data_IF_021353902205
#
_entry.id   IF_021353902205
#
_cell.length_a   1.000
_cell.length_b   1.000
_cell.length_c   1.000
_cell.angle_alpha   90.00
_cell.angle_beta   90.00
_cell.angle_gamma   90.00
#
_symmetry.space_group_name_H-M   'P 1'
#
loop_
_entity.id
_entity.type
_entity.pdbx_description
1 polymer ?
#
# COMPACT_ATOMS: atom_id res chain seq x y z
N UNK A 1 -11.33 -12.90 7.03
CA UNK A 1 -10.17 -12.28 6.24
C UNK A 1 -9.88 -11.42 6.97
N UNK A 2 -8.54 -10.84 7.15
CA UNK A 2 -8.38 -9.87 8.18
C UNK A 2 -7.73 -8.60 7.19
N UNK A 3 -7.66 -7.59 6.26
CA UNK A 3 -7.37 -6.45 6.19
C UNK A 3 -6.70 -5.93 6.58
N UNK A 4 -5.25 -5.71 6.79
CA UNK A 4 -4.05 -5.18 7.66
C UNK A 4 -4.00 -3.71 7.31
N UNK A 5 -5.07 -2.93 6.70
CA UNK A 5 -4.85 -1.97 6.79
C UNK A 5 -6.21 -1.06 6.70
N UNK A 6 -6.61 0.64 7.03
CA UNK A 6 -7.73 0.88 7.40
C UNK A 6 -8.24 1.59 6.04
N UNK A 7 -7.00 1.38 4.74
CA UNK A 7 -7.32 2.22 3.72
C UNK A 7 -7.70 1.05 2.78
N UNK A 8 -9.02 1.01 2.28
CA UNK A 8 -9.22 0.01 1.30
C UNK A 8 -9.60 0.68 -0.34
N UNK A 9 -9.42 0.21 -1.73
CA UNK A 9 -10.23 1.03 -2.78
C UNK A 9 -10.07 -0.28 -3.79
N UNK A 10 -10.74 -0.18 -4.39
CA UNK A 10 -11.20 -0.81 -5.61
C UNK A 10 -10.54 -0.87 -6.85
N UNK A 11 -9.98 -1.89 -7.03
CA UNK A 11 -9.22 -1.88 -8.84
C UNK A 11 -9.90 -1.06 -9.85
N UNK A 12 -10.93 -1.10 -9.84
CA UNK A 12 -12.10 0.19 -10.46
C UNK A 12 -11.20 1.04 -10.45
N UNK A 13 -11.67 1.78 -8.89
CA UNK A 13 -10.61 3.02 -8.87
C UNK A 13 -9.61 3.21 -9.03
N UNK A 14 -8.83 2.05 -9.01
CA UNK A 14 -7.53 2.26 -8.93
C UNK A 14 -7.11 2.64 -10.78
N UNK A 15 -8.14 1.88 -11.55
CA UNK A 15 -8.11 2.03 -12.85
C UNK A 15 -8.62 3.44 -13.08
N UNK A 16 -9.57 3.72 -12.58
CA UNK A 16 -9.74 5.47 -13.24
C UNK A 16 -9.32 6.41 -12.65
N UNK A 17 -8.17 6.83 -11.48
CA UNK A 17 -7.28 7.66 -11.10
C UNK A 17 -6.40 6.90 -10.05
N UNK A 18 -5.28 6.71 -10.73
CA UNK A 18 -4.81 5.85 -9.45
C UNK A 18 -4.11 6.75 -8.38
N UNK A 19 -3.55 7.50 -8.76
CA UNK A 19 -3.32 8.73 -7.91
C UNK A 19 -4.50 9.42 -6.69
N UNK A 20 -5.74 9.54 -6.71
CA UNK A 20 -6.31 9.59 -6.30
C UNK A 20 -6.33 8.49 -4.92
N UNK A 21 -6.31 7.10 -5.59
CA UNK A 21 -6.48 6.02 -4.63
C UNK A 21 -5.09 6.20 -3.47
N UNK A 22 -3.78 5.76 -4.58
CA UNK A 22 -2.19 6.46 -3.78
C UNK A 22 -2.63 7.70 -2.65
N UNK A 23 -3.47 8.64 -3.08
CA UNK A 23 -3.71 9.69 -1.99
C UNK A 23 -4.75 9.87 -0.47
N UNK A 24 -5.77 8.84 -0.81
CA UNK A 24 -7.00 8.31 -0.01
C UNK A 24 -5.90 7.16 0.84
N UNK A 25 -4.74 6.70 0.53
CA UNK A 25 -4.13 5.84 1.34
C UNK A 25 -3.74 7.16 2.42
N UNK A 26 -3.41 8.49 2.26
CA UNK A 26 -3.03 9.51 3.67
C UNK A 26 -1.10 9.17 3.68
N UNK A 27 -0.51 8.62 2.62
CA UNK A 27 0.70 8.31 3.18
C UNK A 27 1.20 6.40 4.07
N UNK A 28 -0.55 6.20 3.91
CA UNK A 28 0.46 4.29 4.22
C UNK A 28 -0.59 3.49 2.95
N UNK A 29 -0.03 2.55 3.85
CA UNK A 29 -0.87 1.85 2.53
C UNK A 29 -2.11 1.52 2.23
N UNK A 30 -2.67 1.07 0.77
CA UNK A 30 -4.04 1.03 0.70
C UNK A 30 -4.10 -0.63 -0.02
N UNK A 31 -5.36 -1.58 0.58
CA UNK A 31 -5.85 -2.33 0.06
C UNK A 31 -6.54 -2.28 -1.45
N UNK A 32 -5.97 -2.79 -2.23
CA UNK A 32 -6.63 -2.80 -3.30
C UNK A 32 -7.48 -4.26 -3.96
N UNK A 33 -9.04 -3.81 -3.86
CA UNK A 33 -10.00 -5.25 -3.87
C UNK A 33 -10.12 -5.24 -5.48
N UNK A 34 -10.14 -6.86 -5.95
CA UNK A 34 -11.00 -7.50 -6.93
C UNK A 34 -11.92 -8.49 -6.83
N UNK A 35 -13.10 -8.22 -7.18
CA UNK A 35 -14.27 -9.14 -7.45
C UNK A 35 -14.23 -9.06 -5.42
N UNK A 36 -14.53 -7.96 -4.83
CA UNK A 36 -14.65 -8.05 -3.34
C UNK A 36 -13.09 -8.59 -2.53
N UNK A 37 -12.19 -9.50 -3.16
CA UNK A 37 -11.08 -9.92 -2.28
C UNK A 37 -9.90 -8.96 -2.73
N UNK A 38 -9.33 -8.63 -1.41
CA UNK A 38 -7.55 -8.18 -1.19
C UNK A 38 -7.00 -9.00 -2.65
N UNK A 39 -6.25 -8.27 -3.54
CA UNK A 39 -5.43 -8.69 -4.59
C UNK A 39 -3.82 -8.28 -4.46
N UNK A 40 -3.42 -7.35 -3.58
CA UNK A 40 -2.42 -6.60 -3.97
C UNK A 40 -2.57 -5.40 -2.80
N UNK A 41 -1.21 -4.79 -2.33
CA UNK A 41 -1.39 -3.31 -1.46
C UNK A 41 -0.26 -2.38 -2.69
N UNK A 42 -1.06 -1.54 -2.31
CA UNK A 42 -0.62 0.04 -2.70
C UNK A 42 0.27 0.89 -1.58
N UNK A 43 1.28 0.67 -1.85
CA UNK A 43 2.41 1.76 -0.94
C UNK A 43 2.91 2.82 -1.19
N UNK A 44 2.92 3.74 -1.23
CA UNK A 44 3.34 5.38 -1.62
C UNK A 44 4.62 5.26 -1.47
N UNK A 45 5.03 5.63 -2.47
CA UNK A 45 7.59 5.71 -2.34
C UNK A 45 7.89 6.06 -1.17
N UNK A 46 7.27 7.05 -0.61
CA UNK A 46 7.75 7.89 0.66
C UNK A 46 7.52 6.73 2.08
N UNK A 47 6.42 6.20 1.83
CA UNK A 47 6.02 5.17 2.66
C UNK A 47 7.15 3.42 2.82
N UNK A 48 7.01 3.44 1.51
CA UNK A 48 8.17 2.07 1.12
C UNK A 48 9.51 2.71 1.61
N UNK A 49 10.09 3.90 0.97
CA UNK A 49 11.17 4.23 1.25
C UNK A 49 11.72 4.24 2.65
N UNK A 50 10.16 5.17 3.40
CA UNK A 50 10.44 4.89 5.00
C UNK A 50 10.77 3.73 5.66
N UNK A 51 9.83 2.61 4.86
CA UNK A 51 10.39 1.30 5.31
C UNK A 51 11.57 0.62 5.15
N UNK A 52 11.82 0.70 4.09
CA UNK A 52 12.97 -0.25 3.75
C UNK A 52 14.44 1.15 4.44
N UNK A 53 14.34 2.34 4.50
CA UNK A 53 15.39 2.82 5.23
C UNK A 53 15.71 2.59 6.56
N UNK A 54 14.25 2.29 7.20
CA UNK A 54 14.09 1.93 9.05
C UNK A 54 14.89 0.19 8.81
N UNK A 55 14.39 -0.59 7.82
CA UNK A 55 14.99 -1.81 7.97
C UNK A 55 16.51 -1.78 7.91
N UNK A 56 17.25 -1.12 7.01
CA UNK A 56 19.15 -0.91 6.24
C UNK A 56 19.54 -1.15 7.90
N UNK A 57 18.63 -0.50 9.08
CA UNK A 57 19.02 -1.05 10.40
C UNK A 57 19.42 -2.04 11.22
N UNK A 58 18.91 -3.46 10.28
CA UNK A 58 19.00 -4.56 10.58
C UNK A 58 19.04 -5.70 9.56
N UNK A 59 19.99 -5.51 8.20
CA UNK A 59 20.83 -6.32 7.96
C UNK A 59 22.18 -6.74 8.78
N UNK A 60 22.26 -7.97 9.36
CA UNK A 60 23.23 -8.64 9.76
C UNK A 60 24.49 -8.66 8.34
N UNK A 61 25.68 -8.57 8.17
CA UNK A 61 26.49 -8.33 7.27
C UNK A 61 26.86 -9.92 7.39
N UNK A 62 26.74 -10.72 6.02
CA UNK A 62 27.35 -11.95 5.91
C UNK A 62 28.51 -11.23 5.13
#
# INVERSE_FOLDING_TARGET
MQILTSNISSISELKSNPMKVVRSGGGEAVAILNHNKPAFYCVPVETYEKQMQQETIKAPKV
#
